data_IF_422530161304
#
_entry.id   IF_422530161304
#
_cell.length_a   1.000
_cell.length_b   1.000
_cell.length_c   1.000
_cell.angle_alpha   90.00
_cell.angle_beta   90.00
_cell.angle_gamma   90.00
#
_symmetry.space_group_name_H-M   'P 1'
#
loop_
_entity.id
_entity.type
_entity.pdbx_description
1 polymer ?
#
# COMPACT_ATOMS: atom_id res chain seq x y z
N UNK A 1 11.02 14.65 11.37
CA UNK A 1 9.66 15.22 11.11
C UNK A 1 8.67 14.08 11.95
N UNK A 2 7.53 14.65 12.59
CA UNK A 2 6.59 13.41 12.99
C UNK A 2 5.68 12.98 11.51
N UNK A 3 5.28 11.85 10.82
CA UNK A 3 5.28 11.91 9.87
C UNK A 3 3.55 12.01 9.93
N UNK A 4 3.01 11.75 11.36
CA UNK A 4 1.25 12.20 11.65
C UNK A 4 1.05 13.64 11.46
N UNK A 5 1.87 14.05 11.65
CA UNK A 5 1.47 15.72 11.07
C UNK A 5 1.18 15.81 9.89
N UNK A 6 1.10 15.21 8.35
CA UNK A 6 0.89 15.16 7.37
C UNK A 6 -0.66 14.68 7.18
N UNK A 7 -1.38 14.23 7.96
CA UNK A 7 -2.50 14.22 8.27
C UNK A 7 -3.35 15.14 9.42
N UNK A 8 -3.02 16.13 9.73
CA UNK A 8 -3.97 16.88 10.44
C UNK A 8 -4.45 17.86 9.66
N UNK A 9 -5.59 18.28 10.39
CA UNK A 9 -6.53 19.37 9.62
C UNK A 9 -5.68 20.25 8.76
N UNK A 10 -4.91 21.22 9.73
CA UNK A 10 -3.87 22.06 8.74
C UNK A 10 -3.14 21.39 7.49
N UNK A 11 -2.64 20.66 7.33
CA UNK A 11 -1.75 19.72 6.13
C UNK A 11 -2.45 19.78 5.06
N UNK A 12 -3.67 19.05 5.36
CA UNK A 12 -5.14 18.55 4.74
C UNK A 12 -5.39 20.31 4.24
N UNK A 13 -5.76 21.25 4.88
CA UNK A 13 -6.36 22.52 4.28
C UNK A 13 -5.57 23.12 3.77
N UNK A 14 -4.47 23.18 4.26
CA UNK A 14 -2.96 23.55 2.83
C UNK A 14 -2.97 23.04 1.52
N UNK A 15 -3.04 21.67 1.73
CA UNK A 15 -3.42 20.80 0.16
C UNK A 15 -4.49 21.35 -0.36
N UNK A 16 -5.88 21.32 0.43
CA UNK A 16 -7.07 22.03 -0.33
C UNK A 16 -6.74 23.31 -0.97
N UNK A 17 -6.19 24.10 0.04
CA UNK A 17 -5.79 25.15 -0.70
C UNK A 17 -5.07 25.49 -1.46
N UNK A 18 -3.66 24.84 -2.11
CA UNK A 18 -3.21 24.74 -2.68
C UNK A 18 -3.45 24.16 -4.10
N UNK A 19 -4.47 23.47 -4.06
CA UNK A 19 -5.68 23.12 -5.28
C UNK A 19 -6.66 24.31 -5.38
N UNK A 20 -6.83 24.23 -4.61
CA UNK A 20 -7.71 25.92 -5.04
C UNK A 20 -7.04 26.59 -5.08
N UNK A 21 -6.18 27.64 -5.18
CA UNK A 21 -5.31 28.46 -5.67
C UNK A 21 -4.72 28.03 -7.03
N UNK A 22 -4.06 26.41 -7.90
CA UNK A 22 -4.01 25.99 -8.94
C UNK A 22 -5.47 26.36 -9.85
N UNK A 23 -6.48 26.19 -9.31
CA UNK A 23 -7.68 25.89 -10.05
C UNK A 23 -8.41 27.17 -10.05
N UNK A 24 -7.95 28.11 -9.74
CA UNK A 24 -8.69 29.85 -9.00
C UNK A 24 -9.46 30.02 -10.27
N UNK A 25 -9.64 30.17 -11.64
CA UNK A 25 -10.00 30.00 -12.77
C UNK A 25 -11.18 29.47 -12.98
N UNK A 26 -11.11 28.07 -12.71
CA UNK A 26 -11.91 27.09 -13.03
C UNK A 26 -13.41 27.47 -11.63
N UNK A 27 -12.68 27.64 -10.67
CA UNK A 27 -13.67 27.70 -9.27
C UNK A 27 -14.63 29.31 -9.43
N UNK A 28 -13.91 29.77 -10.39
CA UNK A 28 -14.48 31.36 -10.47
C UNK A 28 -15.87 31.06 -11.35
N UNK A 29 -15.55 30.06 -12.10
CA UNK A 29 -16.94 29.89 -13.23
C UNK A 29 -18.09 28.51 -12.61
N UNK A 30 -18.02 27.90 -11.41
CA UNK A 30 -18.46 27.29 -10.95
C UNK A 30 -19.94 27.46 -9.80
N UNK A 31 -20.77 26.27 -10.12
CA UNK A 31 -22.08 27.20 -9.27
C UNK A 31 -21.83 26.49 -8.04
N UNK A 32 -22.46 27.19 -6.85
CA UNK A 32 -21.53 26.90 -5.39
C UNK A 32 -21.70 25.49 -5.01
N UNK A 33 -22.64 24.94 -5.35
CA UNK A 33 -22.99 24.04 -5.39
C UNK A 33 -21.67 22.47 -5.90
N UNK A 34 -21.24 22.80 -7.36
CA UNK A 34 -20.11 22.30 -7.93
C UNK A 34 -19.16 22.50 -6.97
N UNK A 35 -18.79 24.02 -6.83
CA UNK A 35 -17.75 24.52 -6.09
C UNK A 35 -17.72 23.67 -4.67
N UNK A 36 -18.60 23.24 -4.06
CA UNK A 36 -18.63 22.63 -2.46
C UNK A 36 -17.65 21.06 -2.93
N UNK A 37 -18.83 20.40 -4.01
CA UNK A 37 -17.96 19.32 -4.26
C UNK A 37 -16.87 19.06 -5.13
N UNK A 38 -16.38 19.82 -5.60
CA UNK A 38 -14.82 19.35 -6.01
C UNK A 38 -14.39 20.02 -4.94
N UNK A 39 -14.75 20.88 -3.71
CA UNK A 39 -13.33 21.06 -2.76
C UNK A 39 -13.46 19.65 -1.40
N UNK A 40 -14.52 19.02 -1.47
CA UNK A 40 -14.47 17.43 -0.75
C UNK A 40 -13.86 16.57 -1.99
N UNK A 41 -13.82 16.92 -3.03
CA UNK A 41 -13.34 15.84 -3.82
C UNK A 41 -11.39 15.97 -3.63
N UNK A 42 -11.45 17.07 -3.35
CA UNK A 42 -10.23 17.59 -3.41
C UNK A 42 -9.44 17.46 -1.80
N UNK A 43 -10.20 17.54 -1.10
CA UNK A 43 -10.40 16.79 0.51
C UNK A 43 -9.67 15.53 0.53
N UNK A 44 -10.75 14.81 -0.65
CA UNK A 44 -10.06 13.16 -0.15
C UNK A 44 -8.87 13.17 -0.84
N UNK A 45 -8.79 13.50 -2.48
CA UNK A 45 -7.02 13.68 -2.95
C UNK A 45 -6.34 13.89 -1.90
N UNK A 46 -6.20 14.93 -1.82
CA UNK A 46 -5.23 15.26 -0.24
C UNK A 46 -4.91 14.39 0.59
N UNK A 47 -6.11 13.51 1.14
CA UNK A 47 -5.77 12.38 2.04
C UNK A 47 -5.46 11.27 1.51
N UNK A 48 -5.68 10.83 0.66
CA UNK A 48 -5.31 9.78 -0.27
C UNK A 48 -3.49 10.02 -0.43
N UNK A 49 -2.77 11.32 -0.88
CA UNK A 49 -1.59 12.02 -1.43
C UNK A 49 -0.38 11.47 0.34
N UNK A 50 -1.41 12.82 1.09
CA UNK A 50 -0.66 12.81 2.31
C UNK A 50 -0.63 10.92 3.36
N UNK A 51 -1.84 10.77 2.46
CA UNK A 51 -1.51 8.94 3.47
C UNK A 51 -0.38 8.20 3.07
N UNK A 52 -0.30 8.17 1.40
CA UNK A 52 0.77 7.28 0.83
C UNK A 52 2.14 8.32 0.91
N UNK A 53 2.41 9.33 1.29
CA UNK A 53 3.84 10.15 1.42
C UNK A 53 3.52 9.63 3.08
N UNK A 54 2.78 10.08 4.05
CA UNK A 54 3.53 9.56 5.49
C UNK A 54 3.51 7.69 5.60
N UNK A 55 2.96 7.05 4.38
CA UNK A 55 3.33 5.58 4.60
C UNK A 55 5.09 5.51 4.11
N UNK A 56 5.46 6.44 3.10
CA UNK A 56 7.42 6.46 2.62
C UNK A 56 8.01 6.82 3.56
N UNK A 57 7.37 7.94 4.16
CA UNK A 57 8.36 8.78 5.63
C UNK A 57 8.48 7.34 6.71
N UNK A 58 7.17 7.02 6.86
CA UNK A 58 7.27 5.74 8.19
C UNK A 58 8.14 4.63 7.90
N UNK A 59 7.79 4.48 6.42
CA UNK A 59 9.22 3.33 5.85
C UNK A 59 10.51 3.97 6.13
N UNK A 60 10.82 5.22 5.98
CA UNK A 60 12.29 5.21 6.00
C UNK A 60 12.64 5.79 7.44
N UNK A 61 11.68 5.65 8.45
CA UNK A 61 12.04 6.01 9.59
C UNK A 61 12.32 4.79 10.61
N UNK A 62 12.39 3.51 9.71
CA UNK A 62 12.87 1.95 9.75
C UNK A 62 13.94 2.38 9.33
N UNK A 63 15.23 2.49 9.39
CA UNK A 63 16.11 1.91 9.44
C UNK A 63 15.94 0.61 8.44
N UNK A 64 16.64 0.75 7.50
CA UNK A 64 16.43 -1.09 6.71
C UNK A 64 17.42 -1.98 7.78
N UNK A 65 16.73 -2.39 8.34
CA UNK A 65 17.30 -3.81 8.91
C UNK A 65 17.00 -4.20 7.12
N UNK A 66 17.76 -4.57 6.45
CA UNK A 66 18.24 -5.32 5.19
C UNK A 66 17.14 -6.57 5.15
N UNK A 67 15.90 -5.94 4.13
CA UNK A 67 15.02 -7.26 3.43
C UNK A 67 14.08 -7.44 4.22
N UNK A 68 13.53 -5.95 4.54
CA UNK A 68 11.59 -6.08 5.47
C UNK A 68 11.42 -4.68 4.68
N UNK A 69 10.78 -4.95 3.30
CA UNK A 69 9.73 -3.82 3.36
C UNK A 69 8.53 -3.81 4.04
N UNK A 70 8.07 -3.19 4.56
CA UNK A 70 6.84 -2.76 5.26
C UNK A 70 5.89 -3.27 4.48
N UNK A 71 4.99 -4.04 4.95
CA UNK A 71 3.75 -4.78 4.58
C UNK A 71 2.55 -4.05 3.99
N UNK A 72 2.75 -3.56 3.03
CA UNK A 72 1.45 -2.59 2.41
C UNK A 72 0.65 -3.86 2.23
N UNK A 73 -0.81 -3.64 2.87
CA UNK A 73 -1.84 -4.68 2.30
C UNK A 73 -2.24 -5.00 0.72
N UNK A 74 -2.18 -6.26 0.47
CA UNK A 74 -2.58 -6.16 -1.55
C UNK A 74 -1.12 -6.34 -1.91
N UNK A 75 -0.40 -6.49 -1.66
CA UNK A 75 0.86 -6.22 -2.12
C UNK A 75 2.16 -8.01 -1.78
N UNK A 76 2.46 -7.72 -3.38
CA UNK A 76 3.39 -8.96 -3.55
C UNK A 76 5.00 -7.83 -3.24
N UNK A 77 6.15 -8.53 -2.63
CA UNK A 77 7.46 -8.12 -2.67
C UNK A 77 8.21 -8.98 -3.03
N UNK A 78 8.94 -9.24 -4.17
CA UNK A 78 9.89 -10.30 -4.51
C UNK A 78 11.28 -9.27 -4.23
N UNK A 79 12.27 -9.84 -3.25
CA UNK A 79 13.48 -9.54 -3.12
C UNK A 79 14.45 -10.87 -3.87
N UNK A 80 14.91 -10.13 -4.97
CA UNK A 80 16.47 -11.26 -5.79
C UNK A 80 17.38 -10.67 -5.28
N UNK A 81 18.53 -11.13 -4.37
CA UNK A 81 19.80 -11.01 -3.92
C UNK A 81 20.72 -11.87 -4.91
N UNK A 82 21.62 -11.20 -5.34
CA UNK A 82 22.60 -11.56 -5.88
C UNK A 82 23.71 -12.40 -4.74
N UNK A 83 23.79 -13.51 -4.27
CA UNK A 83 24.50 -14.55 -3.43
C UNK A 83 25.45 -14.49 -4.09
N UNK A 84 26.42 -14.87 -5.65
CA UNK A 84 27.67 -15.01 -5.77
C UNK A 84 27.60 -15.36 -7.30
N UNK A 85 28.81 -15.97 -8.34
CA UNK A 85 29.08 -15.86 -9.18
C UNK A 85 27.90 -16.35 -10.21
N UNK A 86 27.15 -17.35 -9.98
CA UNK A 86 26.35 -17.80 -10.48
C UNK A 86 24.51 -18.03 -10.24
N UNK A 87 24.19 -17.76 -8.86
CA UNK A 87 23.34 -17.80 -7.84
C UNK A 87 22.56 -16.92 -7.32
N UNK A 88 21.04 -16.69 -7.33
CA UNK A 88 20.41 -15.64 -7.27
C UNK A 88 19.51 -16.22 -5.83
N UNK A 89 19.18 -15.82 -4.64
CA UNK A 89 18.29 -15.98 -3.63
C UNK A 89 16.85 -15.30 -3.79
N UNK A 90 16.17 -16.29 -3.81
CA UNK A 90 14.78 -15.24 -4.17
C UNK A 90 13.61 -15.55 -2.94
N UNK A 91 13.45 -14.35 -2.05
CA UNK A 91 12.29 -14.14 -1.26
C UNK A 91 11.56 -13.61 -1.44
N UNK A 92 10.35 -14.20 -1.45
CA UNK A 92 8.92 -13.76 -1.93
C UNK A 92 8.11 -13.58 -0.68
N UNK A 93 7.48 -12.11 -0.20
CA UNK A 93 6.24 -12.08 0.69
C UNK A 93 5.18 -11.38 0.48
N UNK A 94 4.34 -11.95 0.79
CA UNK A 94 2.79 -12.15 -0.09
C UNK A 94 1.98 -11.32 1.24
N UNK A 95 1.41 -10.07 1.28
CA UNK A 95 0.37 -9.60 2.48
C UNK A 95 -0.83 -9.57 1.52
N UNK A 96 -2.17 -10.56 1.23
CA UNK A 96 -3.17 -10.32 1.08
C UNK A 96 -4.13 -9.20 1.82
N UNK A 97 -4.85 -8.78 1.40
CA UNK A 97 -6.29 -8.49 2.08
C UNK A 97 -7.61 -9.17 1.76
N UNK A 98 -7.18 -10.26 2.59
CA UNK A 98 -8.23 -11.18 2.80
C UNK A 98 -9.24 -11.04 4.07
N UNK A 99 -10.89 -10.74 3.59
CA UNK A 99 -11.63 -11.17 4.60
C UNK A 99 -11.83 -12.28 4.76
N UNK A 100 -12.59 -12.42 6.78
CA UNK A 100 -12.09 -13.67 7.23
C UNK A 100 -13.79 -13.82 6.93
N UNK A 101 -14.75 -14.80 6.61
CA UNK A 101 -15.72 -15.24 6.81
C UNK A 101 -16.42 -16.02 7.76
N UNK A 102 -15.58 -16.38 8.58
CA UNK A 102 -15.93 -17.53 9.59
C UNK A 102 -15.57 -19.30 8.96
N UNK A 103 -15.65 -20.11 9.47
CA UNK A 103 -15.21 -21.56 9.46
C UNK A 103 -14.08 -21.46 8.43
N UNK A 104 -12.63 -21.06 8.57
CA UNK A 104 -11.56 -21.63 7.73
C UNK A 104 -11.65 -20.47 6.34
N UNK A 105 -12.91 -19.85 6.14
CA UNK A 105 -13.30 -19.86 4.89
C UNK A 105 -12.95 -17.91 4.64
N UNK A 106 -12.02 -17.27 3.61
CA UNK A 106 -11.34 -16.23 3.07
C UNK A 106 -11.47 -16.22 1.88
N UNK A 107 -12.53 -14.36 2.15
CA UNK A 107 -12.82 -14.07 0.81
C UNK A 107 -11.71 -12.90 0.58
N UNK A 108 -11.46 -12.86 -0.68
CA UNK A 108 -10.13 -12.20 -1.60
C UNK A 108 -10.89 -11.83 -3.34
N UNK A 109 -9.91 -10.96 -3.37
CA UNK A 109 -9.70 -11.09 -5.11
C UNK A 109 -9.01 -12.37 -5.55
N UNK A 110 -9.66 -12.41 -6.95
CA UNK A 110 -9.63 -13.45 -7.80
C UNK A 110 -8.02 -14.24 -7.75
N UNK A 111 -7.39 -13.04 -7.78
CA UNK A 111 -6.01 -12.78 -7.77
C UNK A 111 -5.38 -13.15 -6.72
N UNK A 112 -5.68 -12.80 -5.49
CA UNK A 112 -5.21 -12.91 -4.12
C UNK A 112 -5.13 -14.28 -3.96
N UNK A 113 -6.67 -15.07 -4.16
CA UNK A 113 -6.80 -16.55 -4.06
C UNK A 113 -6.30 -17.41 -4.53
N UNK A 114 -5.94 -16.82 -6.17
CA UNK A 114 -5.01 -17.86 -7.08
C UNK A 114 -3.44 -17.55 -6.44
N UNK A 115 -2.98 -16.45 -5.93
CA UNK A 115 -1.97 -16.33 -5.50
C UNK A 115 -1.64 -17.05 -3.97
N UNK A 116 -2.70 -17.27 -3.11
CA UNK A 116 -2.31 -18.30 -2.20
C UNK A 116 -2.37 -19.43 -2.03
N UNK A 117 -3.44 -19.89 -3.25
CA UNK A 117 -2.99 -21.73 -3.88
C UNK A 117 -1.70 -21.80 -4.22
N UNK A 118 -1.29 -20.97 -4.93
CA UNK A 118 -0.03 -21.16 -6.13
C UNK A 118 1.36 -21.22 -4.38
N UNK A 119 1.03 -20.61 -3.09
CA UNK A 119 2.19 -20.10 -2.21
C UNK A 119 1.85 -21.37 -1.39
N UNK A 120 0.56 -22.74 -1.35
CA UNK A 120 0.53 -23.40 -0.27
C UNK A 120 1.14 -24.34 -1.43
N UNK A 121 0.97 -24.24 -2.40
CA UNK A 121 1.33 -26.07 -3.38
C UNK A 121 3.23 -25.94 -3.49
N UNK A 122 3.71 -24.42 -3.67
CA UNK A 122 5.13 -24.18 -3.59
C UNK A 122 5.59 -24.86 -2.05
N UNK A 123 5.19 -24.69 -0.50
CA UNK A 123 4.91 -24.41 0.49
C UNK A 123 5.33 -26.30 0.57
N UNK A 124 4.12 -26.70 0.08
CA UNK A 124 4.05 -28.46 0.65
C UNK A 124 4.81 -28.87 -0.48
N UNK A 125 6.04 -29.24 -1.47
CA UNK A 125 6.88 -28.93 -2.06
C UNK A 125 8.33 -29.95 -1.44
N UNK A 126 8.56 -29.60 -0.42
CA UNK A 126 9.61 -30.06 0.56
C UNK A 126 9.26 -30.77 1.43
N UNK A 127 8.50 -32.06 1.31
CA UNK A 127 8.52 -33.11 2.41
C UNK A 127 9.53 -34.07 1.90
N UNK A 128 10.70 -34.54 2.74
CA UNK A 128 11.94 -34.94 1.95
C UNK A 128 10.93 -36.51 2.52
N UNK A 129 11.60 -37.31 1.80
CA UNK A 129 10.99 -38.79 2.07
C UNK A 129 11.79 -39.53 3.02
N UNK A 130 11.40 -39.36 4.46
CA UNK A 130 11.78 -39.90 5.40
C UNK A 130 11.42 -41.65 5.47
N UNK A 131 12.65 -42.40 5.27
CA UNK A 131 12.32 -43.94 4.97
C UNK A 131 12.93 -44.54 6.65
N UNK A 132 11.70 -45.34 6.98
CA UNK A 132 11.93 -45.63 8.16
C UNK A 132 11.89 -47.07 7.91
#
# INVERSE_FOLDING_TARGET
MDPDLLLSDAALDAGVGALASRNAHHLQSMAPEERADALRHWRALAVDVLTAVRATLAADGTAAAEGQAVPTPGRAVIVLEDVGEQDVAVHAAFHPELEELGDDEVAGTPAQLTALALLDELAGGDQPEGTG
#
